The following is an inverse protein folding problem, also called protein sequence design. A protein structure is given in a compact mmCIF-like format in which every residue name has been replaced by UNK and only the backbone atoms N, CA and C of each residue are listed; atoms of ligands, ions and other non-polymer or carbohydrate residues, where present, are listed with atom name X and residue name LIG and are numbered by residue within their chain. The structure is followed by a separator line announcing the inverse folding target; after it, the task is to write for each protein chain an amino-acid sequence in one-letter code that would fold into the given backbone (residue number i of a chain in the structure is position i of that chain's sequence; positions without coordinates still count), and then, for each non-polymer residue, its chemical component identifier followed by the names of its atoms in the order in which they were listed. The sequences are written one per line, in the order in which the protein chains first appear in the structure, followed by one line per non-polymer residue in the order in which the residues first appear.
data_IF_772155160584
#
_entry.id   IF_772155160584
#
_cell.length_a   1.000
_cell.length_b   1.000
_cell.length_c   1.000
_cell.angle_alpha   90.00
_cell.angle_beta   90.00
_cell.angle_gamma   90.00
#
_symmetry.space_group_name_H-M   'P 1'
#
loop_
_entity.id
_entity.type
_entity.pdbx_description
1 polymer ?
#
# COMPACT_ATOMS: atom_id res chain seq x y z
N UNK A 1 -14.44 12.03 11.34
CA UNK A 1 -13.48 10.94 12.29
C UNK A 1 -13.07 10.31 11.01
N UNK A 2 -11.60 10.19 11.69
CA UNK A 2 -10.78 9.24 10.88
C UNK A 2 -11.39 7.64 11.13
N UNK A 3 -11.45 6.95 9.41
CA UNK A 3 -12.38 5.28 9.60
C UNK A 3 -11.34 4.22 10.55
N UNK A 4 -11.87 3.45 11.38
CA UNK A 4 -11.26 2.63 12.00
C UNK A 4 -10.13 1.48 10.92
N UNK A 5 -10.93 0.90 9.45
CA UNK A 5 -10.19 0.45 8.64
C UNK A 5 -8.87 1.75 8.17
N UNK A 6 -9.32 2.83 7.60
CA UNK A 6 -8.18 4.03 7.34
C UNK A 6 -6.98 3.83 8.54
N UNK A 7 -7.45 4.03 9.51
CA UNK A 7 -6.05 3.85 10.78
C UNK A 7 -5.61 2.90 10.76
N UNK A 8 -6.07 1.63 10.81
CA UNK A 8 -5.34 0.22 10.56
C UNK A 8 -4.76 0.05 9.36
N UNK A 9 -4.82 0.49 8.48
CA UNK A 9 -4.30 0.40 7.19
C UNK A 9 -2.94 1.21 7.42
N UNK A 10 -2.81 2.98 8.21
CA UNK A 10 -1.53 3.51 8.21
C UNK A 10 -0.65 2.44 9.11
N UNK A 11 -1.67 2.18 10.39
CA UNK A 11 -0.84 1.50 10.99
C UNK A 11 0.49 0.34 10.77
N UNK A 12 -0.24 -0.48 9.71
CA UNK A 12 0.27 -1.58 8.68
C UNK A 12 1.49 -0.96 8.18
N UNK A 13 0.95 0.39 7.49
CA UNK A 13 2.42 0.42 6.63
C UNK A 13 3.42 1.29 7.44
N UNK A 14 2.90 1.81 8.52
CA UNK A 14 4.01 3.03 9.00
C UNK A 14 5.33 2.06 9.51
N UNK A 15 5.60 0.98 9.96
CA UNK A 15 6.60 0.25 10.00
C UNK A 15 7.84 0.05 8.69
N UNK A 16 6.89 0.31 7.55
CA UNK A 16 7.36 0.00 6.57
C UNK A 16 7.95 1.85 5.43
N UNK A 17 7.41 2.76 6.20
CA UNK A 17 7.75 3.96 5.99
C UNK A 17 9.03 4.01 6.74
N UNK A 18 10.11 3.91 5.85
CA UNK A 18 11.18 4.00 6.31
C UNK A 18 11.75 4.54 7.58
N UNK A 19 12.15 4.14 8.38
CA UNK A 19 12.51 5.02 9.89
C UNK A 19 14.13 5.42 9.40
N UNK A 20 14.28 6.44 8.64
CA UNK A 20 15.19 6.87 8.54
C UNK A 20 16.09 7.61 9.79
N UNK A 21 17.12 7.40 10.33
CA UNK A 21 18.03 7.28 11.80
C UNK A 21 17.77 9.15 11.95
N UNK A 22 17.29 9.94 11.61
CA UNK A 22 16.67 11.60 11.54
C UNK A 22 15.25 11.10 11.77
N UNK A 23 14.61 11.54 13.29
CA UNK A 23 13.11 11.45 12.91
C UNK A 23 12.91 12.58 12.34
N UNK A 24 13.61 13.53 11.96
CA UNK A 24 13.13 15.15 11.21
C UNK A 24 12.38 14.93 9.96
N UNK A 25 12.56 13.91 8.94
CA UNK A 25 12.00 14.21 7.73
C UNK A 25 11.19 12.48 7.70
N UNK A 26 10.06 11.95 8.57
CA UNK A 26 8.66 11.38 8.12
C UNK A 26 8.34 11.73 7.23
N UNK A 27 8.15 11.80 5.82
CA UNK A 27 7.03 12.04 5.19
C UNK A 27 5.87 12.00 5.58
N UNK A 28 4.91 12.66 5.65
CA UNK A 28 3.26 12.24 6.47
C UNK A 28 3.18 11.05 5.40
N UNK A 29 2.27 9.95 5.74
CA UNK A 29 1.82 9.19 4.90
C UNK A 29 0.44 9.96 4.45
N UNK A 30 0.17 10.25 3.19
CA UNK A 30 -1.15 10.47 3.11
C UNK A 30 -1.80 9.70 2.04
N UNK A 31 -3.34 9.17 1.71
CA UNK A 31 -3.71 8.50 0.87
C UNK A 31 -3.13 8.36 -0.75
N UNK A 32 -2.46 9.43 -0.89
CA UNK A 32 -1.46 9.40 -2.62
C UNK A 32 -0.64 8.90 -2.90
N UNK A 33 0.01 8.52 -1.45
CA UNK A 33 1.39 7.77 -1.28
C UNK A 33 0.70 6.96 -1.86
N UNK A 34 2.21 6.46 -2.20
CA UNK A 34 2.00 5.11 -3.07
C UNK A 34 3.01 3.92 -2.91
N UNK A 35 3.10 2.95 -3.14
CA UNK A 35 3.90 1.71 -2.15
C UNK A 35 5.33 1.81 -3.17
N UNK A 36 5.33 1.76 -4.51
CA UNK A 36 6.05 1.62 -5.36
C UNK A 36 6.67 2.89 -5.79
N UNK A 37 5.88 3.96 -5.96
CA UNK A 37 6.71 5.45 -6.50
C UNK A 37 7.31 6.28 -5.25
N UNK A 38 6.27 6.21 -3.88
CA UNK A 38 6.84 7.10 -3.22
C UNK A 38 7.49 6.77 -2.31
N UNK A 39 7.03 4.83 -1.84
CA UNK A 39 7.87 4.77 -0.57
C UNK A 39 8.89 3.80 -1.29
N UNK A 40 9.07 3.69 -2.85
CA UNK A 40 10.40 2.79 -3.14
C UNK A 40 10.51 1.90 -2.93
N UNK A 41 9.07 0.29 -2.47
CA UNK A 41 9.20 -0.48 -2.18
C UNK A 41 9.55 -1.37 -3.21
N UNK A 42 10.59 -2.38 -3.11
CA UNK A 42 10.83 -3.49 -3.90
C UNK A 42 9.27 -4.28 -4.06
N UNK A 43 9.43 -5.59 -5.31
CA UNK A 43 8.11 -6.18 -5.49
C UNK A 43 7.89 -7.21 -4.07
N UNK A 44 9.39 -7.76 -3.40
CA UNK A 44 8.95 -8.47 -2.40
C UNK A 44 8.91 -7.69 -0.77
N UNK A 45 8.81 -6.86 -0.90
CA UNK A 45 8.15 -5.40 0.08
C UNK A 45 7.10 -5.49 0.31
N UNK A 46 6.80 -5.08 -0.67
CA UNK A 46 5.32 -4.76 -1.27
C UNK A 46 4.15 -6.51 -1.08
N UNK A 47 4.68 -7.19 -1.82
CA UNK A 47 4.03 -8.81 -1.73
C UNK A 47 3.85 -9.01 -0.11
N UNK A 48 4.63 -8.31 0.78
CA UNK A 48 4.37 -8.93 1.93
C UNK A 48 3.50 -7.98 2.71
N UNK A 49 3.85 -6.49 2.34
CA UNK A 49 2.87 -5.75 3.28
C UNK A 49 1.24 -6.23 2.49
N UNK A 50 1.27 -6.71 1.25
CA UNK A 50 -0.41 -6.60 0.75
C UNK A 50 -0.78 -8.15 1.72
N UNK A 51 0.28 -8.61 1.63
CA UNK A 51 -0.88 -10.37 1.92
C UNK A 51 -1.23 -10.09 3.40
N UNK A 52 0.00 -9.07 4.38
CA UNK A 52 -0.50 -8.74 5.75
C UNK A 52 -2.16 -7.79 5.57
N UNK A 53 -2.19 -6.93 4.87
CA UNK A 53 -3.44 -6.01 4.72
C UNK A 53 -4.41 -7.12 3.85
N UNK A 54 -4.50 -7.85 3.03
CA UNK A 54 -5.41 -8.69 2.40
C UNK A 54 -6.05 -9.65 3.12
N UNK A 55 -4.80 -10.18 3.61
CA UNK A 55 -5.19 -11.17 4.91
C UNK A 55 -6.04 -10.69 6.34
N UNK A 56 -5.95 -9.18 6.48
CA UNK A 56 -6.41 -8.40 7.35
C UNK A 56 -7.80 -8.41 7.67
N UNK A 57 -8.30 -7.97 5.99
CA UNK A 57 -9.35 -6.96 5.50
C UNK A 57 -10.21 -8.31 5.21
N UNK A 58 -9.69 -9.32 4.53
CA UNK A 58 -10.56 -10.41 3.54
C UNK A 58 -10.21 -10.29 2.38
N UNK A 59 -9.57 -9.53 1.76
CA UNK A 59 -9.52 -9.20 0.41
C UNK A 59 -8.40 -10.07 -0.29
N UNK A 60 -9.23 -11.00 -1.67
CA UNK A 60 -8.13 -12.16 -2.44
C UNK A 60 -7.43 -11.49 -2.71
N UNK A 61 -5.72 -11.86 -2.58
CA UNK A 61 -4.30 -11.42 -3.25
C UNK A 61 -4.59 -11.16 -4.77
N UNK A 62 -5.19 -12.62 -5.50
CA UNK A 62 -5.72 -12.89 -6.75
C UNK A 62 -6.27 -12.45 -7.62
N UNK A 63 -7.58 -10.77 -6.85
CA UNK A 63 -8.09 -10.04 -7.62
C UNK A 63 -7.08 -9.07 -8.07
N UNK A 64 -6.03 -8.78 -7.32
CA UNK A 64 -4.59 -8.02 -7.43
C UNK A 64 -3.98 -8.50 -8.91
N UNK A 65 -4.37 -7.36 -9.88
CA UNK A 65 -3.14 -7.88 -10.63
C UNK A 65 -1.71 -6.39 -10.73
N UNK A 66 -0.95 -7.69 -9.93
CA UNK A 66 0.18 -7.25 -9.05
C UNK A 66 1.51 -6.67 -10.30
N UNK A 67 1.73 -7.59 -11.54
CA UNK A 67 2.70 -7.01 -12.64
C UNK A 67 2.15 -5.40 -12.85
N UNK A 68 0.92 -5.12 -13.04
CA UNK A 68 0.50 -3.79 -13.73
C UNK A 68 1.31 -2.81 -12.69
N UNK A 69 1.78 -2.75 -11.52
CA UNK A 69 2.43 -1.94 -10.20
C UNK A 69 3.73 -2.26 -10.17
N UNK A 70 3.81 -3.16 -10.17
CA UNK A 70 5.57 -3.93 -10.01
C UNK A 70 5.77 -4.53 -11.70
N UNK A 71 6.19 -3.84 -12.52
CA UNK A 71 5.65 -4.31 -14.06
C UNK A 71 7.50 -3.95 -13.96
N UNK A 72 8.13 -4.72 -15.34
CA UNK A 72 9.64 -4.97 -15.83
C UNK A 72 10.03 -3.50 -15.71
N UNK A 73 9.74 -2.36 -16.01
CA UNK A 73 10.24 -1.27 -16.31
C UNK A 73 9.31 -0.08 -15.37
N UNK A 74 10.00 0.50 -14.39
CA UNK A 74 9.03 1.96 -13.55
C UNK A 74 8.25 2.52 -14.12
N UNK A 75 8.73 3.31 -15.48
CA UNK A 75 8.05 4.16 -15.85
C UNK A 75 6.86 3.62 -16.56
N UNK A 76 6.29 2.30 -16.77
CA UNK A 76 5.17 1.23 -17.23
C UNK A 76 4.48 0.83 -16.18
N UNK A 77 4.72 1.18 -14.50
CA UNK A 77 3.98 0.76 -13.25
C UNK A 77 2.86 2.19 -13.13
N UNK A 78 1.27 1.31 -12.87
CA UNK A 78 0.75 2.16 -12.30
C UNK A 78 1.33 2.52 -10.49
N UNK A 79 0.81 3.47 -10.23
CA UNK A 79 0.98 3.85 -8.76
C UNK A 79 0.13 2.82 -7.92
N UNK A 80 0.94 2.67 -6.95
CA UNK A 80 -0.02 1.56 -5.65
C UNK A 80 -0.46 2.14 -4.52
N UNK A 81 -1.56 3.17 -4.40
CA UNK A 81 -1.82 4.08 -3.47
C UNK A 81 -2.20 3.83 -1.87
N UNK A 82 -2.11 4.70 -1.47
CA UNK A 82 -2.93 3.82 0.70
C UNK A 82 -4.07 3.87 0.00
N UNK A 83 -4.50 4.91 -0.80
CA UNK A 83 -6.13 5.19 -1.14
C UNK A 83 -6.64 3.94 -1.50
N UNK A 84 -6.19 3.30 -2.25
CA UNK A 84 -6.48 2.11 -3.12
C UNK A 84 -6.82 1.24 -2.23
N UNK A 85 -5.88 1.02 -1.19
CA UNK A 85 -5.89 -0.32 -0.17
C UNK A 85 -6.78 0.22 0.88
N UNK A 86 -7.36 1.71 1.31
CA UNK A 86 -8.22 1.93 2.24
C UNK A 86 -9.78 1.59 1.23
N UNK A 87 -10.02 2.22 -0.08
CA UNK A 87 -11.42 1.94 -0.39
C UNK A 87 -11.63 0.40 -0.74
N UNK A 88 -10.62 -0.59 -1.25
CA UNK A 88 -10.75 -1.78 -1.72
C UNK A 88 -11.06 -2.55 -0.13
N UNK A 89 -10.56 -2.08 1.03
CA UNK A 89 -10.73 -2.47 2.40
C UNK A 89 -12.08 -2.13 2.69
N UNK A 90 -12.44 -1.33 2.90
CA UNK A 90 -13.96 -0.63 3.11
C UNK A 90 -14.88 -1.42 2.17
N UNK A 91 -14.47 -2.09 1.25
CA UNK A 91 -15.57 -2.57 -0.07
C UNK A 91 -15.32 -3.71 0.15
N UNK A 92 -14.47 -4.48 0.79
CA UNK A 92 -13.98 -6.12 1.37
C UNK A 92 -14.07 -6.91 -0.15
N UNK A 93 -13.09 -6.27 -1.29
CA UNK A 93 -12.95 -6.37 -2.86
C UNK A 93 -11.54 -5.34 -3.10
N UNK A 94 -10.81 -6.34 -4.20
CA UNK A 94 -10.39 -5.15 -4.95
C UNK A 94 -10.62 -4.82 -5.47
N UNK A 95 -10.98 -3.03 -5.74
CA UNK A 95 -11.73 -2.28 -6.73
C UNK A 95 -11.26 -1.89 -8.25
N UNK A 96 -9.79 -2.19 -8.28
CA UNK A 96 -9.11 -1.88 -9.42
C UNK A 96 -8.24 -2.87 -10.48
N UNK A 97 -8.52 -2.08 -11.30
CA UNK A 97 -7.92 -3.46 -12.95
C UNK A 97 -6.60 -2.16 -13.35
#
# INVERSE_FOLDING_TARGET
MVDAIEKRIYEIIKPWNGITWSAFKVKPLTGETSLNHSLNMDPIEAADLLLEIFDEFGLNFEDLNFKIYFAKHRKDEKPLTINMLIESARAGRWLYE
#
